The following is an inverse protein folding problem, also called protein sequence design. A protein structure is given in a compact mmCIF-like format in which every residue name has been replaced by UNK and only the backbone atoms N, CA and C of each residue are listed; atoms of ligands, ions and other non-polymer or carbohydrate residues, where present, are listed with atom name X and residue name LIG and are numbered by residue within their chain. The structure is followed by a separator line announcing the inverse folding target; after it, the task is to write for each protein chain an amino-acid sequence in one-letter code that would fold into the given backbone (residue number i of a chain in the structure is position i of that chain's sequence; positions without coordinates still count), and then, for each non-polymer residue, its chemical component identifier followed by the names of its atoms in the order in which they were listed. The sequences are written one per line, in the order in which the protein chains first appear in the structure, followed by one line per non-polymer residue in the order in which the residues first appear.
data_IF_858249844880
#
_entry.id   IF_858249844880
#
_cell.length_a   1.000
_cell.length_b   1.000
_cell.length_c   1.000
_cell.angle_alpha   90.00
_cell.angle_beta   90.00
_cell.angle_gamma   90.00
#
_symmetry.space_group_name_H-M   'P 1'
#
loop_
_entity.id
_entity.type
_entity.pdbx_description
1 polymer ?
#
# COMPACT_ATOMS: atom_id res chain seq x y z
N UNK A 1 38.11 23.33 34.35
CA UNK A 1 37.73 22.40 33.93
C UNK A 1 36.51 21.32 34.55
N UNK A 2 35.31 21.41 34.48
CA UNK A 2 34.57 20.43 34.88
C UNK A 2 33.41 20.64 34.03
N UNK A 3 33.08 19.59 33.22
CA UNK A 3 32.09 19.18 32.40
C UNK A 3 32.28 18.41 31.78
N UNK A 4 30.89 17.79 31.22
CA UNK A 4 30.78 16.39 30.27
C UNK A 4 30.63 15.16 31.03
N UNK A 5 29.46 15.01 31.77
CA UNK A 5 29.02 13.21 31.79
C UNK A 5 27.26 13.62 31.95
N UNK A 6 26.75 13.73 31.12
CA UNK A 6 25.25 13.92 31.41
C UNK A 6 24.15 14.08 30.14
N UNK A 7 25.22 13.32 28.77
CA UNK A 7 24.19 12.82 27.44
C UNK A 7 24.27 11.67 26.33
N UNK A 8 24.96 10.57 27.10
CA UNK A 8 25.18 9.25 26.80
C UNK A 8 24.33 8.01 27.18
N UNK A 9 23.09 8.36 28.35
CA UNK A 9 21.91 7.57 29.12
C UNK A 9 20.76 7.49 28.72
N UNK A 10 20.37 8.52 28.04
CA UNK A 10 18.94 8.63 27.69
C UNK A 10 18.75 8.00 25.65
N UNK A 11 19.83 7.95 24.80
CA UNK A 11 19.52 7.73 23.49
C UNK A 11 19.78 6.00 23.78
N UNK A 12 19.65 5.19 24.47
CA UNK A 12 19.81 3.63 24.51
C UNK A 12 18.40 3.11 24.92
N UNK A 13 17.42 3.61 25.09
CA UNK A 13 15.64 3.25 25.74
C UNK A 13 14.94 2.37 24.63
N UNK A 14 15.92 2.85 23.22
CA UNK A 14 14.37 2.09 22.12
C UNK A 14 15.43 0.53 22.02
N UNK A 15 15.73 -0.06 22.54
CA UNK A 15 16.33 -1.38 22.43
C UNK A 15 15.23 -2.32 22.20
N UNK A 16 14.36 -2.64 21.22
CA UNK A 16 13.09 -3.95 21.12
C UNK A 16 13.58 -5.12 21.48
N UNK A 17 12.94 -4.71 22.77
CA UNK A 17 12.58 -6.10 23.56
C UNK A 17 11.92 -7.37 22.85
N UNK A 18 12.18 -8.62 22.70
CA UNK A 18 11.93 -9.59 22.33
C UNK A 18 10.30 -9.89 22.74
N UNK A 19 9.46 -9.41 21.57
CA UNK A 19 8.13 -9.47 22.06
C UNK A 19 7.70 -11.06 21.16
N UNK A 20 7.38 -12.46 22.21
CA UNK A 20 7.24 -13.00 22.40
C UNK A 20 5.62 -13.06 22.56
N UNK A 21 5.17 -11.86 23.43
CA UNK A 21 3.52 -11.69 23.31
C UNK A 21 3.52 -10.71 23.54
N UNK A 22 3.12 -9.38 22.51
CA UNK A 22 3.16 -8.30 22.41
C UNK A 22 1.47 -7.95 23.17
N UNK A 23 1.17 -7.48 24.16
CA UNK A 23 0.31 -6.81 24.59
C UNK A 23 0.22 -5.60 24.27
N UNK A 24 -1.41 -4.87 23.42
CA UNK A 24 -1.51 -3.80 23.02
C UNK A 24 -2.32 -3.19 23.97
N UNK A 25 -2.39 -2.05 24.30
CA UNK A 25 -3.06 -1.40 24.86
C UNK A 25 -2.68 0.15 24.09
N UNK A 26 -4.12 1.22 24.41
CA UNK A 26 -4.21 2.07 24.81
C UNK A 26 -3.26 3.07 25.29
N UNK A 27 -2.43 2.80 26.17
CA UNK A 27 -1.48 3.26 27.07
C UNK A 27 -0.84 4.00 26.18
N UNK A 28 -0.27 5.41 26.58
CA UNK A 28 0.06 6.65 25.53
C UNK A 28 -0.89 7.00 24.84
N UNK A 29 -1.82 6.86 24.54
CA UNK A 29 -2.91 7.92 23.57
C UNK A 29 -4.11 8.76 24.45
N UNK A 30 -3.39 10.01 24.46
CA UNK A 30 -3.71 11.00 25.42
C UNK A 30 -5.55 10.59 24.96
N UNK A 31 -6.05 11.65 26.78
CA UNK A 31 -7.38 11.72 26.88
C UNK A 31 -7.93 12.53 25.31
N UNK A 32 -7.27 13.85 25.13
CA UNK A 32 -7.67 14.67 23.87
C UNK A 32 -8.07 13.30 22.43
N UNK A 33 -7.27 13.10 22.23
CA UNK A 33 -6.96 12.09 21.05
C UNK A 33 -8.15 10.95 21.10
N UNK A 34 -8.40 10.38 22.06
CA UNK A 34 -9.21 9.35 22.37
C UNK A 34 -10.50 10.11 22.20
N UNK A 35 -10.99 11.16 22.66
CA UNK A 35 -12.64 11.93 22.87
C UNK A 35 -12.17 12.65 20.62
N UNK A 36 -11.16 12.84 20.27
CA UNK A 36 -11.50 13.48 19.12
C UNK A 36 -11.65 12.19 17.70
N UNK A 37 -10.57 11.15 18.28
CA UNK A 37 -10.79 9.69 17.03
C UNK A 37 -11.73 8.90 17.72
N UNK A 38 -12.58 8.57 17.78
CA UNK A 38 -13.33 7.40 18.49
C UNK A 38 -12.93 6.44 18.14
N UNK A 39 -12.90 6.21 16.76
CA UNK A 39 -12.13 4.75 15.79
C UNK A 39 -10.87 4.40 16.43
N UNK A 40 -10.25 4.88 17.32
CA UNK A 40 -8.98 4.34 17.84
C UNK A 40 -9.25 2.67 18.47
N UNK A 41 -10.51 2.92 19.07
CA UNK A 41 -10.83 1.18 19.20
C UNK A 41 -11.26 0.19 18.33
N UNK A 42 -11.77 0.87 17.28
CA UNK A 42 -11.70 -0.32 16.25
C UNK A 42 -10.67 -0.89 15.34
N UNK A 43 -9.27 0.36 15.30
CA UNK A 43 -8.08 0.06 14.88
C UNK A 43 -7.52 -0.81 16.18
N UNK A 44 -7.65 -0.52 17.78
CA UNK A 44 -6.94 -2.24 18.13
C UNK A 44 -7.69 -3.03 18.08
N UNK A 45 -9.12 -2.89 18.40
CA UNK A 45 -9.65 -4.40 18.18
C UNK A 45 -9.59 -4.93 16.81
N UNK A 46 -9.03 -4.84 15.91
CA UNK A 46 -8.76 -5.17 14.59
C UNK A 46 -7.28 -5.51 14.57
N UNK A 47 -6.30 -4.88 15.55
CA UNK A 47 -5.10 -5.36 15.90
C UNK A 47 -5.14 -6.49 16.49
N UNK A 48 -5.89 -6.36 17.41
CA UNK A 48 -6.17 -7.66 18.59
C UNK A 48 -6.65 -8.99 17.85
N UNK A 49 -7.57 -8.88 17.15
CA UNK A 49 -7.68 -9.63 16.56
C UNK A 49 -6.50 -10.75 15.31
N UNK A 50 -5.94 -9.81 14.52
CA UNK A 50 -4.74 -10.50 14.03
C UNK A 50 -3.52 -10.81 14.88
N UNK A 51 -3.34 -10.44 16.34
CA UNK A 51 -2.53 -10.86 17.36
C UNK A 51 -3.38 -12.16 17.59
N UNK A 52 -4.72 -12.58 17.99
CA UNK A 52 -5.11 -13.58 18.26
C UNK A 52 -4.94 -14.59 17.37
N UNK A 53 -5.10 -13.87 15.75
CA UNK A 53 -4.74 -15.27 14.55
C UNK A 53 -3.50 -15.61 14.80
N UNK A 54 -2.59 -14.77 14.68
CA UNK A 54 -1.07 -15.31 14.65
C UNK A 54 -1.01 -16.16 16.29
N UNK A 55 -1.45 -15.85 17.23
CA UNK A 55 -0.92 -16.73 18.65
C UNK A 55 -1.45 -17.91 18.47
N UNK A 56 -2.71 -18.32 17.45
CA UNK A 56 -3.42 -19.83 17.80
C UNK A 56 -2.70 -20.32 16.16
N UNK A 57 -2.30 -19.60 15.42
CA UNK A 57 -1.67 -20.53 14.43
C UNK A 57 -0.93 -21.11 14.41
N UNK A 58 -0.69 -22.39 14.68
CA UNK A 58 0.08 -23.48 15.03
C UNK A 58 1.01 -24.03 13.88
N UNK A 59 0.96 -23.22 12.39
CA UNK A 59 1.59 -23.32 11.25
C UNK A 59 2.71 -22.32 11.30
N UNK A 60 2.56 -21.23 12.01
CA UNK A 60 3.35 -19.87 11.95
C UNK A 60 4.90 -20.12 12.72
N UNK A 61 5.79 -20.14 12.42
CA UNK A 61 7.24 -20.16 13.42
C UNK A 61 7.04 -19.46 14.17
N UNK A 62 7.95 -19.74 15.61
CA UNK A 62 8.55 -18.67 16.40
C UNK A 62 9.00 -17.71 16.14
N UNK A 63 9.78 -17.43 15.19
CA UNK A 63 10.71 -16.71 14.43
C UNK A 63 9.29 -15.60 13.69
N UNK A 64 8.39 -16.16 12.26
CA UNK A 64 7.86 -16.11 11.65
C UNK A 64 6.52 -14.90 13.28
N UNK A 65 6.38 -15.66 13.89
CA UNK A 65 5.51 -15.26 15.12
C UNK A 65 5.96 -13.44 15.82
N UNK A 66 7.22 -13.88 15.69
CA UNK A 66 8.24 -12.88 16.43
C UNK A 66 8.15 -11.55 15.30
N UNK A 67 8.23 -11.96 13.96
CA UNK A 67 8.32 -11.20 13.12
C UNK A 67 7.23 -10.16 12.98
N UNK A 68 5.83 -10.75 13.09
CA UNK A 68 4.66 -10.41 12.89
C UNK A 68 4.04 -9.12 14.20
N UNK A 69 4.71 -10.08 15.37
CA UNK A 69 3.84 -9.29 16.47
C UNK A 69 4.79 -7.89 16.79
N UNK A 70 6.30 -8.14 15.99
CA UNK A 70 6.70 -6.71 16.10
C UNK A 70 6.11 -5.79 15.03
N UNK A 71 5.56 -5.90 14.16
CA UNK A 71 5.16 -5.23 12.80
C UNK A 71 4.23 -4.57 13.67
N UNK A 72 3.41 -5.57 14.40
CA UNK A 72 1.76 -4.83 14.90
C UNK A 72 2.24 -3.75 15.55
N UNK A 73 3.18 -4.33 16.55
CA UNK A 73 3.36 -3.26 17.36
C UNK A 73 3.89 -2.11 16.96
N UNK A 74 4.34 -2.04 15.94
CA UNK A 74 5.05 -0.74 15.68
C UNK A 74 4.36 0.30 14.90
N UNK A 75 3.43 -0.76 13.96
CA UNK A 75 2.34 -0.10 13.28
C UNK A 75 1.30 0.82 14.49
N UNK A 76 0.86 -0.22 15.58
CA UNK A 76 -0.12 0.40 16.74
C UNK A 76 0.61 1.29 16.97
N UNK A 77 1.90 1.55 17.40
CA UNK A 77 2.42 2.60 18.21
C UNK A 77 2.20 3.83 17.44
N UNK A 78 2.94 3.86 15.92
CA UNK A 78 2.93 4.79 14.70
C UNK A 78 1.51 5.39 14.72
N UNK A 79 0.12 4.32 14.91
CA UNK A 79 -1.11 4.87 14.83
C UNK A 79 -1.29 5.55 16.00
N UNK A 80 -1.06 5.37 17.41
CA UNK A 80 -1.29 6.00 18.64
C UNK A 80 -0.42 7.35 18.44
N UNK A 81 1.07 7.50 17.85
CA UNK A 81 2.09 8.74 17.98
C UNK A 81 0.85 9.55 17.38
N UNK A 82 0.79 9.45 15.39
CA UNK A 82 -0.28 10.02 14.90
C UNK A 82 -1.29 10.69 15.34
N UNK A 83 -2.18 10.18 16.41
CA UNK A 83 -3.42 10.44 16.60
C UNK A 83 -2.85 11.64 18.14
N UNK A 84 -2.31 11.20 18.56
CA UNK A 84 -1.52 11.72 19.80
C UNK A 84 -1.08 13.37 18.86
N UNK A 85 -0.26 13.15 18.28
CA UNK A 85 0.21 14.52 17.06
C UNK A 85 -0.95 15.75 16.85
N UNK A 86 -1.68 14.70 16.61
CA UNK A 86 -2.97 15.05 15.62
C UNK A 86 -3.86 15.94 16.40
N UNK A 87 -4.67 15.36 17.71
CA UNK A 87 -5.05 15.88 18.46
C UNK A 87 -4.17 17.09 19.27
N UNK A 88 -2.69 17.35 19.39
CA UNK A 88 -2.57 18.45 20.06
C UNK A 88 -2.43 19.70 19.05
N UNK A 89 -1.76 19.26 17.90
CA UNK A 89 -1.41 20.17 17.09
C UNK A 89 -2.88 20.38 15.98
N UNK A 90 -4.57 21.15 16.41
CA UNK A 90 -5.41 20.98 15.32
C UNK A 90 -5.13 21.78 14.29
N UNK A 91 -4.11 22.55 13.92
CA UNK A 91 -3.82 23.61 12.63
C UNK A 91 -3.61 22.49 11.49
N UNK A 92 -3.49 21.30 11.34
CA UNK A 92 -3.40 20.85 10.00
C UNK A 92 -4.73 20.22 9.69
N UNK A 93 -6.26 20.45 10.72
CA UNK A 93 -7.37 19.70 10.20
C UNK A 93 -7.92 21.40 9.62
N UNK A 94 -7.63 22.11 9.82
CA UNK A 94 -8.38 23.41 8.50
C UNK A 94 -7.11 23.23 7.24
N UNK A 95 -5.66 22.75 7.04
CA UNK A 95 -5.32 22.42 5.79
C UNK A 95 -6.51 21.37 5.28
N UNK A 96 -6.65 22.29 4.03
CA UNK A 96 -7.59 21.33 2.85
C UNK A 96 -6.77 20.94 1.92
N UNK A 97 -7.09 19.84 1.60
CA UNK A 97 -6.35 18.77 0.46
C UNK A 97 -6.63 19.91 -0.73
N UNK A 98 -5.66 19.76 -1.68
CA UNK A 98 -5.50 19.86 -2.83
C UNK A 98 -6.80 20.13 -3.79
N UNK A 99 -7.57 20.77 -4.33
CA UNK A 99 -8.91 20.88 -4.69
C UNK A 99 -9.36 19.90 -6.12
N UNK A 100 -8.12 19.55 -6.73
CA UNK A 100 -7.69 19.23 -8.00
C UNK A 100 -8.33 17.43 -7.70
N UNK A 101 -7.93 16.88 -5.93
CA UNK A 101 -8.00 15.77 -5.36
C UNK A 101 -6.96 14.99 -5.35
N UNK A 102 -6.39 14.01 -5.07
CA UNK A 102 -5.83 12.86 -5.43
C UNK A 102 -5.61 11.69 -6.35
N UNK A 103 -4.35 11.90 -7.19
CA UNK A 103 -3.96 11.22 -8.23
C UNK A 103 -3.75 9.75 -7.36
N UNK A 104 -4.76 8.54 -7.93
CA UNK A 104 -4.82 7.70 -7.32
C UNK A 104 -4.52 6.32 -8.50
N UNK A 105 -3.46 5.06 -8.14
CA UNK A 105 -3.26 4.29 -8.64
C UNK A 105 -3.95 3.20 -7.76
N UNK A 106 -4.90 1.86 -8.55
CA UNK A 106 -5.83 0.90 -8.42
C UNK A 106 -5.86 0.19 -9.02
N UNK A 107 -6.60 -1.15 -8.44
CA UNK A 107 -6.61 -2.59 -9.86
C UNK A 107 -5.82 -3.77 -8.80
N UNK A 108 -5.42 -4.42 -9.34
CA UNK A 108 -5.07 -5.72 -9.04
C UNK A 108 -3.23 -5.54 -8.73
N UNK A 109 -2.56 -6.21 -8.12
CA UNK A 109 -1.10 -6.30 -7.98
C UNK A 109 -0.70 -6.63 -9.04
N UNK A 110 0.71 -6.27 -9.98
CA UNK A 110 1.34 -7.23 -10.58
C UNK A 110 1.12 -6.71 -12.09
N UNK A 111 0.26 -5.54 -11.94
CA UNK A 111 0.12 -4.93 -13.32
C UNK A 111 0.90 -3.49 -13.56
N UNK A 112 1.70 -3.56 -13.00
CA UNK A 112 2.90 -2.46 -13.72
C UNK A 112 2.71 -1.23 -13.14
N UNK A 113 1.82 -1.19 -12.26
CA UNK A 113 1.79 0.04 -10.56
C UNK A 113 3.30 0.90 -10.41
N UNK A 114 4.21 -0.09 -10.49
CA UNK A 114 5.02 0.33 -10.09
C UNK A 114 6.10 1.48 -11.12
N UNK A 115 6.19 1.06 -12.19
CA UNK A 115 6.45 1.89 -13.05
C UNK A 115 5.85 3.38 -13.09
N UNK A 116 4.76 2.76 -13.28
CA UNK A 116 3.92 4.11 -14.01
C UNK A 116 3.79 5.03 -12.44
N UNK A 117 3.56 4.61 -11.21
CA UNK A 117 4.10 5.31 -9.93
C UNK A 117 4.97 6.20 -9.54
N UNK A 118 6.45 5.24 -9.97
CA UNK A 118 7.21 6.05 -10.33
C UNK A 118 7.60 7.19 -11.22
N UNK A 119 6.53 7.15 -12.49
CA UNK A 119 7.01 8.03 -13.35
C UNK A 119 6.29 8.92 -12.84
N UNK A 120 5.04 8.69 -12.55
CA UNK A 120 4.20 10.03 -12.27
C UNK A 120 4.63 10.55 -10.72
N UNK A 121 5.37 10.13 -9.96
CA UNK A 121 6.12 10.73 -8.93
C UNK A 121 7.62 11.57 -9.63
N UNK A 122 7.51 11.52 -10.41
CA UNK A 122 9.02 12.58 -11.18
C UNK A 122 7.73 14.04 -11.15
N UNK A 123 6.97 14.20 -11.05
CA UNK A 123 5.80 15.61 -11.34
C UNK A 123 6.58 16.30 -9.84
N UNK A 124 7.48 17.59 -10.59
CA UNK A 124 7.64 18.71 -8.79
C UNK A 124 6.44 18.99 -8.20
N UNK A 125 5.20 19.12 -9.10
CA UNK A 125 4.12 19.59 -8.81
C UNK A 125 3.20 18.65 -7.76
N UNK A 126 3.78 17.37 -7.75
CA UNK A 126 3.27 16.05 -7.01
C UNK A 126 3.66 15.79 -6.23
N UNK A 127 3.15 15.23 -4.79
CA UNK A 127 3.73 14.86 -3.83
C UNK A 127 3.83 13.06 -3.55
N UNK A 128 4.09 12.34 -3.46
CA UNK A 128 3.51 10.88 -3.15
C UNK A 128 4.70 10.52 -1.55
N UNK A 129 4.24 9.93 -0.74
CA UNK A 129 4.61 9.72 0.37
C UNK A 129 5.99 8.48 -0.22
N UNK A 130 6.44 9.36 1.04
CA UNK A 130 8.09 8.42 1.09
C UNK A 130 7.84 7.38 2.19
N UNK A 131 8.62 6.23 1.90
CA UNK A 131 8.47 5.02 3.13
C UNK A 131 8.59 5.51 4.55
N UNK A 132 10.16 6.48 4.66
CA UNK A 132 10.36 7.30 5.89
C UNK A 132 9.18 8.06 6.67
N UNK A 133 8.35 8.58 5.94
CA UNK A 133 7.26 9.31 6.36
C UNK A 133 6.15 8.61 6.76
N UNK A 134 5.83 7.35 6.58
CA UNK A 134 5.24 6.10 6.89
C UNK A 134 5.59 5.49 8.29
N UNK A 135 6.94 5.24 8.01
CA UNK A 135 7.64 4.08 8.73
C UNK A 135 8.38 4.64 9.86
N UNK A 136 8.99 5.78 9.74
CA UNK A 136 10.50 5.74 10.67
C UNK A 136 10.17 7.49 11.58
N UNK A 137 9.79 7.72 12.38
CA UNK A 137 10.01 8.68 13.31
C UNK A 137 8.64 9.57 12.90
N UNK A 138 7.32 8.61 12.62
CA UNK A 138 6.12 9.68 11.78
C UNK A 138 5.84 10.83 12.69
N UNK A 139 6.37 10.94 13.49
CA UNK A 139 5.86 12.45 14.30
C UNK A 139 7.03 12.77 15.07
N UNK A 140 7.51 14.39 14.81
CA UNK A 140 6.98 15.16 13.92
C UNK A 140 6.78 14.70 12.47
N UNK A 141 5.37 15.37 11.63
CA UNK A 141 6.33 15.38 10.03
C UNK A 141 7.22 16.55 9.46
N UNK A 142 8.00 15.90 8.85
CA UNK A 142 8.97 16.43 7.79
C UNK A 142 8.51 16.93 6.56
N UNK A 143 9.26 18.02 5.89
CA UNK A 143 9.80 18.73 4.90
C UNK A 143 10.11 17.58 3.69
N UNK A 144 9.78 17.35 2.04
CA UNK A 144 10.97 16.62 1.56
C UNK A 144 12.08 17.98 1.72
N UNK A 145 12.04 19.02 1.52
CA UNK A 145 13.07 20.11 1.44
C UNK A 145 13.89 19.89 2.56
N UNK A 146 13.91 19.29 3.99
CA UNK A 146 14.78 18.96 5.16
C UNK A 146 15.40 17.73 4.79
N UNK A 147 16.89 18.32 4.44
CA UNK A 147 17.54 17.20 3.88
C UNK A 147 18.44 16.84 5.31
N UNK A 148 18.31 17.10 5.80
CA UNK A 148 18.97 16.64 7.09
C UNK A 148 18.56 15.50 7.99
N UNK A 149 16.77 16.23 8.29
CA UNK A 149 16.33 15.32 9.09
C UNK A 149 15.63 13.95 8.01
N UNK A 150 15.85 13.87 6.86
CA UNK A 150 15.57 13.18 5.33
C UNK A 150 16.85 12.48 5.81
N UNK A 151 18.37 12.40 5.81
CA UNK A 151 19.21 12.03 6.15
C UNK A 151 19.45 10.89 7.45
N UNK A 152 18.73 11.48 8.06
CA UNK A 152 18.72 10.61 9.62
C UNK A 152 17.50 9.43 9.57
N UNK A 153 16.47 9.83 9.07
CA UNK A 153 15.33 8.93 9.04
C UNK A 153 15.80 8.03 7.72
N UNK A 154 16.54 7.78 7.03
CA UNK A 154 17.06 7.06 5.91
C UNK A 154 18.88 6.23 6.54
N UNK A 155 19.50 6.71 7.47
CA UNK A 155 20.42 6.60 8.53
C UNK A 155 19.96 5.50 9.17
N UNK A 156 18.87 6.08 9.95
CA UNK A 156 17.92 4.88 11.00
C UNK A 156 17.18 3.67 10.10
N UNK A 157 16.65 3.91 9.23
CA UNK A 157 16.16 2.97 8.14
C UNK A 157 17.51 1.89 7.88
N UNK A 158 18.48 2.14 7.57
CA UNK A 158 19.50 1.64 6.76
C UNK A 158 20.60 0.91 8.14
N UNK A 159 20.21 1.46 9.42
CA UNK A 159 20.93 0.90 10.22
C UNK A 159 20.53 -0.39 11.04
N UNK A 160 21.68 -1.34 10.27
CA UNK A 160 21.21 -2.96 10.89
C UNK A 160 20.72 -3.23 12.07
N UNK A 161 19.43 -3.53 12.65
CA UNK A 161 19.37 -3.94 13.88
C UNK A 161 20.05 -5.12 14.38
N UNK A 162 20.76 -5.71 15.73
CA UNK A 162 21.05 -6.94 15.47
C UNK A 162 20.01 -8.06 15.31
N UNK A 163 19.22 -7.56 15.47
CA UNK A 163 17.48 -8.27 15.24
C UNK A 163 17.59 -9.04 13.58
N UNK A 164 17.31 -7.84 13.18
CA UNK A 164 17.11 -7.85 11.54
C UNK A 164 18.36 -8.35 11.11
N UNK A 165 19.82 -8.81 11.67
CA UNK A 165 20.90 -9.50 10.90
C UNK A 165 20.55 -10.93 11.07
N UNK A 166 20.10 -11.80 12.09
CA UNK A 166 19.41 -12.42 11.86
C UNK A 166 17.81 -13.37 10.71
N UNK A 167 17.60 -12.14 10.59
CA UNK A 167 16.17 -12.32 9.90
C UNK A 167 16.69 -12.29 8.00
N UNK A 168 17.62 -11.91 7.99
CA UNK A 168 18.45 -10.95 7.09
C UNK A 168 17.93 -12.21 5.20
N UNK A 169 17.89 -13.19 5.34
CA UNK A 169 17.43 -13.87 4.00
C UNK A 169 16.61 -14.29 3.45
N UNK A 170 15.04 -13.91 4.03
CA UNK A 170 13.88 -13.21 3.79
C UNK A 170 14.00 -11.90 2.94
N UNK A 171 14.34 -10.91 3.78
CA UNK A 171 14.49 -9.85 3.16
C UNK A 171 14.87 -9.28 1.62
N UNK A 172 16.36 -10.54 1.70
CA UNK A 172 17.02 -10.44 0.32
C UNK A 172 15.91 -10.48 -0.69
N UNK A 173 15.02 -12.25 -0.30
CA UNK A 173 14.31 -12.08 -1.64
C UNK A 173 12.90 -11.21 -1.80
N UNK A 174 12.44 -10.56 -0.78
CA UNK A 174 11.55 -9.86 -0.77
C UNK A 174 11.93 -8.46 -1.54
N UNK A 175 12.90 -7.71 -1.51
CA UNK A 175 13.66 -6.76 -1.90
C UNK A 175 13.92 -6.66 -3.31
N UNK A 176 14.19 -8.29 -3.74
CA UNK A 176 14.60 -8.64 -5.24
C UNK A 176 13.11 -8.98 -5.59
N UNK A 177 11.86 -9.14 -5.10
CA UNK A 177 10.43 -9.07 -5.87
C UNK A 177 9.70 -7.76 -5.58
N UNK A 178 9.97 -7.30 -4.84
CA UNK A 178 9.42 -5.85 -4.64
C UNK A 178 10.76 -4.69 -4.64
N UNK A 179 11.22 -4.23 -5.39
CA UNK A 179 12.33 -3.03 -5.49
C UNK A 179 12.05 -2.09 -4.38
N UNK A 180 12.88 -1.68 -3.72
CA UNK A 180 12.32 -0.40 -2.52
C UNK A 180 12.60 0.76 -3.35
N UNK A 181 12.10 1.99 -3.96
CA UNK A 181 11.99 2.89 -3.77
C UNK A 181 11.47 4.33 -2.83
N UNK A 182 12.38 5.48 -2.84
CA UNK A 182 11.87 6.58 -2.06
C UNK A 182 10.59 6.63 -1.94
N UNK A 183 9.59 7.20 -3.12
CA UNK A 183 8.36 7.30 -3.34
C UNK A 183 7.67 5.62 -2.98
N UNK A 184 6.97 5.80 -1.89
CA UNK A 184 6.21 4.22 -1.98
C UNK A 184 4.66 4.36 -1.65
N UNK A 185 4.26 3.15 -1.81
CA UNK A 185 2.76 3.22 -1.77
C UNK A 185 2.00 3.34 -0.23
N UNK A 186 1.04 4.50 -0.40
CA UNK A 186 0.16 4.89 0.88
C UNK A 186 -0.72 3.50 1.64
N UNK A 187 -0.10 1.96 1.38
CA UNK A 187 -0.34 1.12 2.08
C UNK A 187 -0.08 0.74 3.68
N UNK A 188 1.07 1.51 3.92
CA UNK A 188 1.73 1.84 5.47
C UNK A 188 0.71 2.22 6.15
N UNK A 189 -0.31 3.61 5.71
CA UNK A 189 -0.62 4.51 6.28
C UNK A 189 -2.38 3.38 6.53
N UNK A 190 -2.89 2.93 5.56
CA UNK A 190 -3.57 1.86 5.95
C UNK A 190 -3.49 0.61 7.10
N UNK A 191 -2.49 0.00 7.16
CA UNK A 191 -1.37 -0.80 7.95
C UNK A 191 -1.78 -0.53 9.15
N UNK A 192 -1.32 0.64 9.49
CA UNK A 192 -1.32 1.60 11.10
C UNK A 192 -2.92 1.38 11.30
N UNK A 193 -3.87 2.01 10.37
CA UNK A 193 -5.28 1.59 10.81
C UNK A 193 -5.78 0.42 10.87
N UNK A 194 -5.10 -0.39 10.83
CA UNK A 194 -5.57 -1.87 10.55
C UNK A 194 -6.07 -2.49 8.96
N UNK A 195 -5.87 -1.55 8.25
CA UNK A 195 -6.35 -1.86 7.18
C UNK A 195 -5.34 -2.80 6.47
N UNK A 196 -5.18 -4.25 6.38
CA UNK A 196 -3.82 -4.84 5.80
C UNK A 196 -4.60 -6.14 5.31
N UNK A 197 -5.52 -6.17 3.88
CA UNK A 197 -5.68 -6.99 3.31
C UNK A 197 -4.79 -8.43 3.30
N UNK A 198 -3.54 -8.31 2.88
CA UNK A 198 -2.58 -9.34 3.03
C UNK A 198 -2.16 -10.48 3.87
N UNK A 199 -3.09 -9.77 5.31
CA UNK A 199 -2.62 -10.69 6.22
C UNK A 199 -3.34 -11.95 6.40
N UNK A 200 -3.99 -11.78 5.26
CA UNK A 200 -4.65 -13.02 4.76
C UNK A 200 -4.21 -14.08 4.07
N UNK A 201 -3.05 -13.90 4.04
CA UNK A 201 -1.82 -14.39 2.89
C UNK A 201 -1.62 -15.42 4.47
N UNK A 202 -1.58 -15.32 5.69
CA UNK A 202 -0.72 -15.74 6.81
C UNK A 202 -1.55 -16.37 8.19
N UNK A 203 -3.37 -16.04 7.83
CA UNK A 203 -4.18 -16.25 8.55
C UNK A 203 -4.51 -18.20 8.80
N UNK A 204 -4.63 -18.12 9.61
CA UNK A 204 -4.17 -20.34 9.88
C UNK A 204 -5.50 -20.40 9.15
N UNK A 205 -7.10 -19.43 9.53
CA UNK A 205 -8.35 -19.87 8.96
C UNK A 205 -9.36 -19.06 7.85
N UNK A 206 -9.73 -19.31 7.30
CA UNK A 206 -10.54 -18.94 6.55
C UNK A 206 -12.22 -17.73 7.11
N UNK A 207 -12.43 -18.49 8.28
CA UNK A 207 -13.74 -18.10 9.75
C UNK A 207 -12.85 -17.49 10.63
N UNK A 208 -11.70 -17.19 10.36
CA UNK A 208 -10.99 -16.03 11.81
C UNK A 208 -12.13 -14.78 11.87
N UNK A 209 -12.16 -14.41 12.95
CA UNK A 209 -12.73 -12.45 13.10
C UNK A 209 -12.07 -11.87 12.10
N UNK A 210 -10.24 -11.98 12.22
CA UNK A 210 -9.36 -11.17 11.22
C UNK A 210 -10.07 -11.34 9.89
N UNK A 211 -10.23 -12.79 8.95
CA UNK A 211 -10.46 -12.44 7.75
C UNK A 211 -11.82 -12.52 7.66
N UNK A 212 -12.43 -12.29 8.11
CA UNK A 212 -14.15 -12.23 8.02
C UNK A 212 -14.27 -10.79 7.97
N UNK A 213 -13.20 -9.97 9.18
CA UNK A 213 -13.47 -8.78 9.36
C UNK A 213 -12.65 -7.53 8.28
N UNK A 214 -11.34 -8.39 7.54
CA UNK A 214 -10.99 -7.95 6.10
C UNK A 214 -12.10 -7.91 5.13
N UNK A 215 -12.03 -8.97 4.70
CA UNK A 215 -13.13 -9.32 3.38
C UNK A 215 -14.72 -8.46 3.51
N UNK A 216 -14.93 -8.23 4.28
CA UNK A 216 -16.38 -7.39 4.60
C UNK A 216 -15.97 -5.65 4.24
N UNK A 217 -16.05 -5.87 2.85
CA UNK A 217 -16.01 -4.03 2.28
C UNK A 217 -16.64 -3.09 3.44
N UNK A 218 -17.74 -3.30 4.07
CA UNK A 218 -18.50 -2.45 5.13
C UNK A 218 -17.68 -2.39 6.23
N UNK A 219 -18.18 -1.12 7.01
CA UNK A 219 -17.33 -0.44 7.66
C UNK A 219 -15.73 0.08 7.78
N UNK A 220 -15.08 0.13 7.20
CA UNK A 220 -13.76 0.44 6.90
C UNK A 220 -13.45 1.80 6.21
N UNK A 221 -14.60 3.05 6.51
CA UNK A 221 -14.25 4.27 6.44
C UNK A 221 -13.32 4.90 7.21
N UNK A 222 -13.59 4.81 8.64
CA UNK A 222 -12.30 4.91 9.66
C UNK A 222 -11.04 4.47 9.38
N UNK A 223 -10.49 3.51 8.42
CA UNK A 223 -9.50 3.17 8.15
C UNK A 223 -8.95 4.54 7.45
N UNK A 224 -9.98 5.40 6.12
CA UNK A 224 -9.89 6.25 5.26
C UNK A 224 -9.97 7.61 6.20
N UNK A 225 -10.73 7.61 7.16
CA UNK A 225 -10.28 8.81 8.05
C UNK A 225 -8.81 9.20 8.95
N UNK A 226 -8.39 7.93 9.07
CA UNK A 226 -6.88 7.88 9.49
C UNK A 226 -6.17 8.09 8.54
N UNK A 227 -6.21 7.74 7.29
CA UNK A 227 -5.58 8.01 5.87
C UNK A 227 -5.91 9.48 5.67
N UNK A 228 -6.65 10.45 5.55
CA UNK A 228 -6.98 11.22 5.51
C UNK A 228 -5.77 12.38 6.82
N UNK A 229 -6.74 12.21 7.81
CA UNK A 229 -5.44 12.77 9.03
C UNK A 229 -4.26 12.64 8.64
N UNK A 230 -3.43 10.98 8.33
CA UNK A 230 -1.82 11.44 8.02
C UNK A 230 -1.85 12.19 6.76
N UNK A 231 -2.59 12.32 5.68
CA UNK A 231 -1.90 13.27 4.59
C UNK A 231 -1.74 14.44 4.83
N UNK A 232 -3.34 14.49 5.58
CA UNK A 232 -2.75 16.64 5.85
C UNK A 232 -2.03 16.62 7.08
N UNK A 233 -1.74 15.84 7.83
CA UNK A 233 -0.39 16.07 8.70
C UNK A 233 0.91 16.05 7.80
N UNK A 234 1.12 15.48 6.93
CA UNK A 234 2.04 15.73 5.95
C UNK A 234 2.04 17.12 5.25
N UNK A 235 0.39 17.30 4.36
CA UNK A 235 0.82 18.40 4.01
C UNK A 235 0.59 19.90 4.95
N UNK A 236 0.78 19.83 6.10
CA UNK A 236 1.13 20.76 7.36
C UNK A 236 2.45 21.14 7.03
N UNK A 237 3.80 20.42 6.42
CA UNK A 237 4.69 21.02 6.63
C UNK A 237 5.11 20.84 4.95
N UNK A 238 4.30 20.16 4.07
CA UNK A 238 4.87 19.85 2.57
C UNK A 238 3.80 19.58 1.46
N UNK A 239 2.71 20.73 1.81
CA UNK A 239 1.37 20.08 0.63
C UNK A 239 1.96 20.09 -1.13
N UNK A 240 1.52 19.63 -1.67
CA UNK A 240 1.91 19.29 -2.90
C UNK A 240 1.07 20.28 -3.91
N UNK A 241 1.46 21.02 -4.89
CA UNK A 241 1.35 22.05 -5.79
C UNK A 241 0.42 21.87 -6.42
N UNK A 242 -0.03 20.67 -6.97
CA UNK A 242 -1.09 20.07 -8.05
C UNK A 242 -1.77 19.04 -7.22
N UNK A 243 -1.53 17.89 -7.03
CA UNK A 243 -2.14 16.55 -6.70
C UNK A 243 -1.52 15.94 -5.65
N UNK A 244 -1.45 14.97 -4.30
CA UNK A 244 -1.49 14.23 -3.70
C UNK A 244 -1.24 12.82 -5.20
N UNK A 245 -0.32 12.39 -5.27
CA UNK A 245 -0.15 10.54 -6.00
C UNK A 245 -0.17 9.49 -4.96
N UNK A 246 -1.12 8.56 -4.88
CA UNK A 246 -1.06 7.80 -4.03
C UNK A 246 -1.50 6.25 -4.71
N UNK A 247 -0.99 5.12 -4.33
CA UNK A 247 -1.40 3.30 -4.64
C UNK A 247 -1.23 2.74 -3.89
N UNK A 248 -2.44 2.03 -3.35
CA UNK A 248 -2.28 0.40 -3.16
C UNK A 248 -3.17 -0.48 -3.84
N UNK A 249 -2.65 -1.43 -3.92
CA UNK A 249 -3.69 -2.58 -4.44
C UNK A 249 -4.55 -3.00 -3.33
N UNK A 250 -4.50 -2.37 -2.33
CA UNK A 250 -5.68 -2.44 -0.85
C UNK A 250 -7.09 -1.28 -1.41
N UNK A 251 -6.28 -0.77 -1.92
CA UNK A 251 -7.88 0.37 -2.69
C UNK A 251 -8.79 -0.48 -3.36
N UNK A 252 -8.53 -1.44 -4.04
CA UNK A 252 -9.06 -2.32 -5.18
C UNK A 252 -10.21 -2.93 -3.98
N UNK A 253 -10.08 -3.15 -3.08
CA UNK A 253 -10.73 -3.76 -1.68
C UNK A 253 -12.01 -2.87 -1.45
N UNK A 254 -11.93 -1.38 -1.55
CA UNK A 254 -12.70 -0.33 -0.46
C UNK A 254 -12.90 0.55 -1.56
N UNK A 255 -13.17 0.86 -2.96
CA UNK A 255 -13.43 2.13 -3.86
C UNK A 255 -14.33 2.77 -3.51
N UNK A 256 -15.18 2.33 -3.00
CA UNK A 256 -16.84 2.78 -2.52
C UNK A 256 -16.38 4.02 -1.15
N UNK A 257 -15.53 3.16 -0.10
CA UNK A 257 -15.21 3.88 1.17
C UNK A 257 -14.17 4.74 0.92
N UNK A 258 -13.03 4.76 -0.40
CA UNK A 258 -11.81 5.60 -0.78
C UNK A 258 -12.85 6.80 -1.47
N UNK A 259 -14.08 6.68 -2.41
CA UNK A 259 -14.86 8.04 -3.10
C UNK A 259 -15.09 8.73 -1.80
N UNK A 260 -15.90 7.90 -1.38
CA UNK A 260 -16.78 9.15 0.25
C UNK A 260 -15.51 9.94 0.38
N UNK A 261 -14.48 9.45 1.17
CA UNK A 261 -13.30 9.99 1.37
C UNK A 261 -12.43 11.36 0.83
N UNK A 262 -12.46 10.91 -0.74
CA UNK A 262 -11.92 11.61 -1.78
C UNK A 262 -13.01 12.07 -2.97
N UNK A 263 -14.33 12.41 -2.69
CA UNK A 263 -14.36 12.35 -3.55
C UNK A 263 -14.14 13.46 -5.18
N UNK A 264 -13.27 13.89 -5.02
CA UNK A 264 -12.48 14.49 -6.34
C UNK A 264 -11.44 13.44 -6.59
N UNK A 265 -11.24 12.47 -6.34
CA UNK A 265 -10.03 11.68 -6.60
C UNK A 265 -9.95 11.55 -8.20
N UNK A 266 -9.08 11.23 -8.24
CA UNK A 266 -8.44 10.82 -9.88
C UNK A 266 -8.02 9.38 -10.62
N UNK A 267 -8.75 8.56 -10.13
CA UNK A 267 -8.30 6.84 -10.38
C UNK A 267 -7.98 6.77 -11.91
N UNK A 268 -6.40 6.12 -11.22
CA UNK A 268 -6.12 5.40 -12.61
C UNK A 268 -6.18 3.96 -12.30
N UNK A 269 -7.21 3.05 -12.97
CA UNK A 269 -6.98 1.66 -12.84
C UNK A 269 -6.55 0.57 -13.80
N UNK A 270 -5.22 0.07 -13.15
CA UNK A 270 -4.47 -0.76 -14.09
C UNK A 270 -4.79 -2.64 -14.17
N UNK A 271 -4.32 -3.04 -15.58
CA UNK A 271 -5.25 -3.96 -15.65
C UNK A 271 -4.15 -4.81 -16.50
N UNK A 272 -3.99 -6.42 -16.27
CA UNK A 272 -3.55 -7.23 -16.89
C UNK A 272 -4.43 -8.44 -16.73
N UNK A 273 -3.55 -9.53 -17.72
CA UNK A 273 -4.68 -10.79 -17.60
C UNK A 273 -4.29 -11.71 -16.59
N UNK A 274 -5.44 -12.39 -16.35
CA UNK A 274 -5.18 -12.71 -14.69
C UNK A 274 -4.13 -14.27 -14.67
N UNK A 275 -3.95 -14.73 -15.74
CA UNK A 275 -3.26 -15.91 -15.93
C UNK A 275 -1.87 -15.53 -16.35
N UNK A 276 -1.74 -14.57 -16.22
CA UNK A 276 -0.01 -13.58 -15.95
C UNK A 276 0.17 -13.19 -14.89
N UNK A 277 -1.02 -12.43 -14.19
CA UNK A 277 -0.76 -11.73 -12.61
C UNK A 277 -1.04 -13.06 -11.59
N UNK A 278 -1.33 -14.23 -11.75
CA UNK A 278 -1.71 -15.32 -10.81
C UNK A 278 -0.28 -15.62 -10.49
N UNK A 279 0.57 -16.51 -11.54
CA UNK A 279 1.70 -16.89 -11.23
C UNK A 279 2.92 -16.11 -10.23
N UNK A 280 3.26 -14.69 -10.76
CA UNK A 280 3.35 -13.68 -10.19
C UNK A 280 3.22 -13.19 -8.77
N UNK A 281 1.94 -13.58 -8.70
CA UNK A 281 1.65 -13.04 -7.30
C UNK A 281 1.40 -14.11 -6.26
N UNK A 282 1.67 -15.58 -6.66
CA UNK A 282 1.31 -16.51 -5.92
C UNK A 282 3.08 -16.88 -5.04
N UNK A 283 4.03 -15.99 -6.32
CA UNK A 283 5.32 -16.47 -5.81
C UNK A 283 5.85 -15.46 -5.55
N UNK A 284 5.17 -13.68 -5.49
CA UNK A 284 5.44 -12.87 -3.62
C UNK A 284 4.64 -13.48 -3.10
N UNK A 285 3.36 -13.73 -2.96
CA UNK A 285 2.97 -14.36 -1.65
C UNK A 285 4.19 -15.38 -0.85
N UNK A 286 4.44 -16.43 -1.63
CA UNK A 286 5.28 -17.65 -1.27
C UNK A 286 6.28 -17.09 -0.42
N UNK A 287 7.46 -15.67 -1.28
CA UNK A 287 8.46 -15.37 -0.40
C UNK A 287 7.87 -14.50 0.60
N UNK A 288 6.98 -13.78 0.65
CA UNK A 288 6.64 -12.69 1.90
C UNK A 288 6.09 -13.99 2.87
N UNK A 289 5.14 -15.39 2.79
CA UNK A 289 4.71 -16.61 3.58
C UNK A 289 6.31 -16.92 4.24
N UNK A 290 7.60 -17.33 3.39
CA UNK A 290 8.39 -17.94 4.03
C UNK A 290 8.90 -17.00 5.30
N UNK A 291 8.80 -15.64 5.44
CA UNK A 291 8.98 -14.98 6.84
C UNK A 291 8.24 -15.74 7.84
N UNK A 292 7.31 -16.29 7.71
CA UNK A 292 6.45 -16.39 8.68
C UNK A 292 6.25 -18.38 9.09
N UNK A 293 6.43 -18.82 8.05
CA UNK A 293 6.06 -20.07 8.09
C UNK A 293 7.36 -21.11 7.94
N UNK A 294 7.19 -22.29 8.75
CA UNK A 294 8.98 -23.08 7.85
C UNK A 294 8.80 -24.05 6.50
N UNK A 295 9.92 -23.08 6.14
CA UNK A 295 9.86 -23.56 4.62
C UNK A 295 10.25 -25.07 4.20
N UNK A 296 8.75 -25.07 2.95
CA UNK A 296 8.64 -26.45 2.32
C UNK A 296 8.27 -27.21 2.97
N UNK A 297 6.93 -27.67 3.43
CA UNK A 297 5.98 -28.97 2.66
C UNK A 297 5.02 -28.35 1.87
N UNK A 298 4.61 -29.40 1.41
CA UNK A 298 3.48 -29.20 0.08
C UNK A 298 2.19 -28.21 0.66
N UNK A 299 1.91 -28.68 1.73
CA UNK A 299 0.99 -28.01 2.50
C UNK A 299 1.17 -26.54 2.70
N UNK A 300 1.89 -26.06 2.54
CA UNK A 300 2.60 -24.39 2.70
C UNK A 300 2.03 -24.03 1.53
N UNK A 301 2.54 -24.68 0.41
CA UNK A 301 2.60 -24.31 -1.39
C UNK A 301 0.56 -24.14 -1.64
N UNK A 302 0.57 -25.17 -1.21
CA UNK A 302 -1.26 -25.54 -1.95
C UNK A 302 -2.01 -24.44 -1.14
N UNK A 303 -1.47 -24.49 0.62
CA UNK A 303 -2.25 -22.94 1.26
C UNK A 303 -2.09 -21.79 0.83
N UNK A 304 -1.12 -21.50 0.57
CA UNK A 304 -0.93 -19.72 0.05
C UNK A 304 -1.22 -19.54 -1.41
N UNK A 305 -0.81 -20.86 -2.47
CA UNK A 305 -1.84 -20.70 -3.80
C UNK A 305 -3.36 -20.59 -3.22
N UNK A 306 -3.94 -21.58 -2.50
CA UNK A 306 -5.82 -20.92 -2.36
C UNK A 306 -5.69 -19.78 -1.82
N UNK A 307 -4.89 -19.27 -1.00
CA UNK A 307 -5.34 -17.98 -0.60
C UNK A 307 -5.38 -16.94 -1.42
N UNK A 308 -4.08 -17.05 -2.37
CA UNK A 308 -3.95 -16.34 -3.50
C UNK A 308 -5.14 -15.97 -4.42
N UNK A 309 -5.90 -17.23 -4.87
CA UNK A 309 -6.90 -17.39 -5.57
C UNK A 309 -7.85 -16.78 -4.95
N UNK A 310 -8.17 -16.88 -3.35
CA UNK A 310 -9.43 -15.84 -2.79
C UNK A 310 -9.32 -14.25 -2.57
N UNK A 311 -7.67 -14.43 -2.52
CA UNK A 311 -7.63 -12.66 -2.40
C UNK A 311 -7.64 -11.86 -3.90
N UNK A 312 -7.46 -12.94 -4.86
CA UNK A 312 -7.53 -12.50 -6.40
C UNK A 312 -9.17 -12.09 -6.56
N UNK A 313 -10.12 -13.71 -6.28
CA UNK A 313 -11.64 -13.56 -6.37
C UNK A 313 -12.01 -12.08 -5.75
N UNK A 314 -11.65 -12.39 -4.77
CA UNK A 314 -12.91 -11.33 -3.74
C UNK A 314 -11.98 -9.26 -4.48
N UNK A 315 -10.79 -9.70 -4.68
CA UNK A 315 -10.02 -8.51 -5.53
C UNK A 315 -10.76 -8.24 -6.76
N UNK A 316 -10.89 -8.96 -7.39
CA UNK A 316 -11.77 -8.75 -8.51
C UNK A 316 -13.04 -8.40 -8.72
N UNK A 317 -14.01 -9.65 -7.71
CA UNK A 317 -15.17 -9.00 -7.10
C UNK A 317 -15.51 -8.17 -6.93
N UNK A 318 -14.82 -7.12 -5.96
CA UNK A 318 -14.87 -5.84 -5.80
C UNK A 318 -15.13 -4.65 -6.88
N UNK A 319 -14.28 -4.97 -7.89
CA UNK A 319 -13.62 -3.84 -8.90
C UNK A 319 -14.69 -4.30 -10.01
N UNK A 320 -15.15 -5.71 -9.97
CA UNK A 320 -16.31 -5.57 -11.16
C UNK A 320 -17.82 -5.33 -10.40
N UNK A 321 -18.25 -5.29 -8.98
CA UNK A 321 -18.87 -4.90 -8.65
C UNK A 321 -18.92 -3.12 -8.67
N UNK A 322 -17.92 -2.47 -8.20
CA UNK A 322 -17.42 -1.71 -8.57
C UNK A 322 -18.30 -0.39 -9.89
N UNK A 323 -17.40 -1.07 -10.89
CA UNK A 323 -17.07 -0.88 -12.41
C UNK A 323 -18.75 -1.34 -13.24
N UNK A 324 -19.15 -2.29 -12.92
CA UNK A 324 -20.89 -2.54 -13.54
C UNK A 324 -22.08 -2.09 -12.70
N UNK A 325 -21.71 -2.01 -11.23
CA UNK A 325 -23.11 -1.93 -10.44
C UNK A 325 -23.52 -0.22 -10.93
N UNK A 326 -24.71 0.22 -11.32
CA UNK A 326 -25.02 1.49 -12.22
C UNK A 326 -25.92 2.06 -10.86
N UNK A 327 -25.43 2.00 -9.43
CA UNK A 327 -26.43 2.97 -8.57
C UNK A 327 -26.44 4.04 -8.63
N UNK A 328 -27.27 5.05 -8.90
CA UNK A 328 -27.34 6.55 -9.35
C UNK A 328 -26.56 7.65 -8.67
N UNK A 329 -25.86 7.56 -8.03
CA UNK A 329 -24.82 8.37 -7.41
C UNK A 329 -23.49 8.41 -7.71
N UNK A 330 -23.28 6.85 -8.29
CA UNK A 330 -21.60 7.03 -9.24
C UNK A 330 -21.80 7.62 -10.33
N UNK A 331 -22.56 7.86 -10.70
CA UNK A 331 -22.18 8.26 -12.80
C UNK A 331 -21.11 10.01 -12.45
N UNK A 332 -20.91 10.25 -11.80
CA UNK A 332 -19.86 11.12 -12.36
C UNK A 332 -18.45 10.90 -11.46
N UNK A 333 -18.72 9.75 -10.42
CA UNK A 333 -17.06 9.47 -10.13
C UNK A 333 -16.56 8.55 -11.27
N UNK A 334 -17.49 7.77 -12.00
CA UNK A 334 -17.17 7.11 -13.04
C UNK A 334 -16.27 7.71 -14.52
N UNK A 335 -16.41 9.28 -14.63
CA UNK A 335 -15.28 10.03 -15.25
C UNK A 335 -13.92 10.73 -14.90
N UNK A 336 -14.05 10.31 -13.62
CA UNK A 336 -12.70 10.30 -13.24
C UNK A 336 -12.06 9.19 -12.91
N UNK A 337 -11.83 8.02 -14.15
CA UNK A 337 -11.18 6.61 -14.06
C UNK A 337 -10.80 6.41 -15.32
N UNK A 338 -9.63 6.32 -15.48
CA UNK A 338 -9.10 5.93 -16.63
C UNK A 338 -8.20 4.61 -16.54
N UNK A 339 -9.03 3.58 -17.15
CA UNK A 339 -8.37 2.27 -17.38
C UNK A 339 -7.14 2.05 -18.32
N UNK A 340 -5.99 1.55 -17.91
CA UNK A 340 -4.73 1.10 -18.44
C UNK A 340 -3.91 -0.12 -18.28
N UNK A 341 -4.33 -0.97 -19.78
CA UNK A 341 -3.43 -2.16 -19.40
C UNK A 341 -1.87 -2.06 -19.44
N UNK A 342 -1.16 -3.18 -18.53
CA UNK A 342 0.37 -3.45 -18.55
C UNK A 342 0.56 -3.81 -19.91
N UNK A 343 0.39 -3.62 -20.81
CA UNK A 343 1.25 -4.20 -22.61
C UNK A 343 1.20 -2.56 -22.80
N UNK A 344 0.01 -1.58 -22.33
CA UNK A 344 0.21 -0.30 -22.74
C UNK A 344 1.35 0.69 -22.15
N UNK A 345 1.55 0.61 -20.82
CA UNK A 345 2.76 1.14 -20.26
C UNK A 345 3.47 0.34 -20.67
N UNK A 346 4.07 -0.97 -20.23
CA UNK A 346 5.23 -1.21 -21.06
C UNK A 346 5.63 -0.94 -22.42
N UNK A 347 5.47 -0.59 -23.05
CA UNK A 347 5.07 -0.47 -24.79
C UNK A 347 5.09 1.27 -24.87
N UNK A 348 4.91 2.07 -24.39
CA UNK A 348 4.87 3.96 -24.07
C UNK A 348 4.84 4.13 -22.81
N UNK A 349 5.77 3.56 -21.82
CA UNK A 349 5.45 4.75 -20.65
C UNK A 349 4.99 6.04 -20.52
N UNK A 350 5.97 7.10 -21.14
CA UNK A 350 6.07 8.59 -20.96
C UNK A 350 4.47 8.78 -21.92
N UNK A 351 4.51 8.10 -22.73
CA UNK A 351 3.14 7.81 -23.40
C UNK A 351 1.81 8.23 -22.87
N UNK A 352 1.69 6.86 -21.86
CA UNK A 352 1.02 6.74 -21.32
C UNK A 352 0.80 7.92 -19.90
N UNK A 353 1.78 8.01 -19.66
CA UNK A 353 1.57 9.51 -18.31
C UNK A 353 1.24 10.43 -19.49
N UNK A 354 1.54 10.91 -19.91
CA UNK A 354 0.74 11.93 -21.09
C UNK A 354 -0.64 11.97 -21.12
N UNK A 355 -0.87 10.89 -21.92
CA UNK A 355 -2.30 10.65 -21.97
C UNK A 355 -3.21 10.83 -20.39
N UNK A 356 -2.91 10.32 -19.69
CA UNK A 356 -3.31 10.27 -18.00
C UNK A 356 -3.43 11.61 -17.96
N UNK A 357 -2.51 12.52 -17.65
CA UNK A 357 -2.40 14.12 -17.81
C UNK A 357 -3.67 14.36 -18.28
N UNK A 358 -3.59 14.73 -19.62
CA UNK A 358 -4.37 15.02 -20.45
C UNK A 358 -6.33 14.82 -20.39
N UNK A 359 -5.94 13.85 -19.86
CA UNK A 359 -7.56 13.04 -19.31
C UNK A 359 -8.22 13.65 -18.36
N UNK A 360 -7.26 13.83 -17.53
CA UNK A 360 -7.71 14.61 -16.39
C UNK A 360 -7.50 15.75 -15.75
N UNK A 361 -6.68 17.01 -17.55
CA UNK A 361 -6.73 17.70 -17.54
C UNK A 361 -5.12 18.53 -16.61
N UNK A 362 -4.64 17.28 -15.84
CA UNK A 362 -3.52 18.54 -15.50
C UNK A 362 -2.33 18.98 -16.35
N UNK A 363 -1.78 19.91 -15.83
CA UNK A 363 -0.66 20.25 -16.67
C UNK A 363 0.85 19.80 -16.52
N UNK A 364 1.69 18.72 -17.17
CA UNK A 364 2.56 18.47 -17.28
C UNK A 364 4.14 19.77 -17.78
N UNK A 365 5.10 19.71 -17.44
CA UNK A 365 6.42 20.52 -17.80
C UNK A 365 7.40 19.84 -18.27
N UNK A 366 8.02 20.88 -19.15
CA UNK A 366 9.08 19.58 -19.41
C UNK A 366 10.28 19.52 -18.54
N UNK A 367 10.20 19.86 -17.39
CA UNK A 367 11.02 19.22 -16.03
C UNK A 367 10.47 17.95 -16.01
N UNK A 368 8.90 17.63 -15.31
CA UNK A 368 8.26 16.81 -15.66
C UNK A 368 9.19 15.69 -16.32
N UNK A 369 8.86 15.94 -17.55
CA UNK A 369 8.76 15.20 -19.15
C UNK A 369 10.68 14.78 -19.31
N UNK A 370 11.63 15.56 -18.50
CA UNK A 370 13.10 15.47 -18.34
C UNK A 370 13.42 14.21 -17.03
N UNK A 371 12.40 14.49 -15.85
CA UNK A 371 12.83 13.58 -15.20
C UNK A 371 12.37 12.06 -14.82
N UNK A 372 11.23 12.15 -16.20
CA UNK A 372 10.52 10.91 -16.52
C UNK A 372 11.64 9.95 -17.16
N UNK A 373 12.48 10.77 -18.52
CA UNK A 373 13.34 10.23 -18.72
C UNK A 373 15.13 9.78 -18.57
N UNK A 374 15.10 10.46 -17.16
CA UNK A 374 16.07 10.26 -16.42
C UNK A 374 15.94 9.00 -15.65
N UNK A 375 14.75 8.92 -15.27
CA UNK A 375 14.50 8.11 -14.27
C UNK A 375 14.08 6.65 -14.97
N UNK A 376 13.50 6.56 -16.07
CA UNK A 376 14.03 5.60 -16.93
C UNK A 376 14.98 4.99 -17.67
N UNK A 377 15.95 5.87 -17.81
CA UNK A 377 17.45 5.50 -18.28
C UNK A 377 18.42 4.80 -16.68
N UNK A 378 18.21 5.29 -15.85
CA UNK A 378 18.61 5.04 -14.36
C UNK A 378 17.84 3.59 -14.02
N UNK A 379 16.94 3.59 -14.03
CA UNK A 379 15.96 2.39 -13.77
C UNK A 379 15.46 1.29 -15.29
N UNK A 380 16.29 0.94 -16.23
CA UNK A 380 15.81 -0.14 -17.70
C UNK A 380 14.72 -0.99 -17.01
N UNK A 381 14.30 -1.28 -17.71
CA UNK A 381 13.15 -2.35 -17.93
C UNK A 381 14.19 -3.82 -17.86
N UNK A 382 13.57 -4.63 -16.80
CA UNK A 382 14.45 -5.66 -16.53
C UNK A 382 16.14 -6.13 -15.95
N UNK A 383 16.07 -4.80 -15.20
CA UNK A 383 17.17 -4.81 -13.89
C UNK A 383 16.91 -5.16 -13.10
N UNK A 384 15.90 -5.47 -12.75
CA UNK A 384 15.16 -6.17 -11.76
C UNK A 384 14.79 -8.11 -12.65
N UNK A 385 15.59 -8.72 -11.97
CA UNK A 385 15.35 -10.26 -12.78
C UNK A 385 13.69 -10.56 -13.45
N UNK A 386 14.10 -10.93 -15.28
CA UNK A 386 12.80 -11.38 -15.30
C UNK A 386 12.23 -12.88 -14.73
N UNK A 387 11.84 -13.25 -13.85
CA UNK A 387 11.90 -14.42 -13.10
C UNK A 387 10.38 -14.82 -14.49
N UNK A 388 10.42 -15.53 -15.06
CA UNK A 388 9.75 -16.63 -15.51
C UNK A 388 9.03 -17.71 -14.65
N UNK A 389 7.89 -17.35 -14.35
CA UNK A 389 6.30 -18.26 -13.75
C UNK A 389 6.07 -19.03 -14.72
N UNK A 390 6.17 -19.99 -14.51
CA UNK A 390 5.13 -20.91 -15.04
C UNK A 390 3.95 -21.41 -13.94
N UNK A 391 2.87 -21.83 -14.50
CA UNK A 391 1.31 -21.70 -14.29
C UNK A 391 1.35 -22.83 -13.25
N UNK A 392 2.09 -23.90 -14.23
CA UNK A 392 2.16 -25.38 -13.55
C UNK A 392 2.93 -25.13 -12.14
N UNK A 393 3.83 -24.55 -12.27
CA UNK A 393 4.50 -24.84 -10.63
C UNK A 393 3.22 -24.51 -9.63
N UNK A 394 1.90 -24.01 -9.76
CA UNK A 394 1.42 -23.54 -8.43
C UNK A 394 -0.01 -24.93 -9.36
N UNK A 395 0.14 -25.40 -10.11
CA UNK A 395 -1.31 -26.38 -9.91
C UNK A 395 -2.25 -25.41 -10.86
N UNK A 396 -1.79 -24.40 -11.93
CA UNK A 396 -2.76 -23.73 -12.54
C UNK A 396 -2.85 -24.18 -13.75
N UNK A 397 -3.84 -24.38 -14.47
CA UNK A 397 -4.56 -24.16 -16.06
C UNK A 397 -4.95 -22.90 -16.45
N UNK A 398 -4.13 -22.64 -17.51
CA UNK A 398 -4.85 -21.18 -18.31
C UNK A 398 -6.18 -21.35 -18.70
N UNK A 399 -6.82 -22.23 -19.29
CA UNK A 399 -8.50 -22.20 -19.36
C UNK A 399 -9.14 -22.11 -18.52
N UNK A 400 -8.63 -22.61 -17.02
CA UNK A 400 -9.41 -22.60 -15.63
C UNK A 400 -9.43 -21.02 -15.34
N UNK A 401 -8.13 -20.54 -15.26
CA UNK A 401 -8.41 -19.10 -15.06
C UNK A 401 -9.12 -18.10 -16.18
N UNK A 402 -8.97 -18.22 -17.56
CA UNK A 402 -9.96 -17.58 -18.27
C UNK A 402 -10.93 -17.85 -18.16
N UNK A 403 -11.57 -19.13 -17.81
CA UNK A 403 -12.75 -19.03 -17.36
C UNK A 403 -13.58 -18.44 -16.51
N UNK A 404 -12.88 -18.39 -15.12
CA UNK A 404 -13.28 -18.24 -14.41
C UNK A 404 -13.07 -16.52 -14.05
N UNK A 405 -12.27 -16.25 -14.78
CA UNK A 405 -12.35 -14.24 -15.25
C UNK A 405 -12.59 -14.03 -16.44
N UNK A 406 -13.32 -14.65 -17.05
CA UNK A 406 -13.96 -14.69 -18.47
C UNK A 406 -14.84 -13.04 -18.03
N UNK A 407 -15.38 -12.62 -17.10
CA UNK A 407 -16.06 -11.22 -17.03
C UNK A 407 -15.44 -10.24 -17.20
N UNK A 408 -13.78 -10.18 -16.41
CA UNK A 408 -13.55 -9.15 -16.30
C UNK A 408 -12.03 -8.86 -17.24
N UNK A 409 -11.80 -9.77 -18.14
CA UNK A 409 -11.39 -9.97 -19.64
C UNK A 409 -12.48 -9.42 -20.06
N UNK A 410 -13.21 -9.84 -20.60
CA UNK A 410 -14.42 -9.09 -21.28
C UNK A 410 -14.85 -7.46 -20.96
N UNK A 411 -14.71 -7.10 -19.88
CA UNK A 411 -14.55 -5.73 -19.75
C UNK A 411 -13.29 -4.81 -20.11
N UNK A 412 -11.80 -5.90 -19.29
CA UNK A 412 -11.01 -4.85 -18.82
C UNK A 412 -10.25 -5.50 -20.12
N UNK A 413 -10.15 -6.33 -20.81
CA UNK A 413 -8.89 -6.58 -21.64
C UNK A 413 -9.15 -7.04 -23.29
N UNK A 414 -10.92 -7.14 -23.41
CA UNK A 414 -11.17 -7.00 -24.79
C UNK A 414 -10.32 -5.56 -25.57
N UNK A 415 -9.91 -5.77 -26.52
CA UNK A 415 -9.79 -4.84 -28.14
C UNK A 415 -10.40 -3.69 -27.95
N UNK A 416 -11.84 -3.69 -27.57
CA UNK A 416 -13.12 -2.65 -27.69
C UNK A 416 -12.77 -1.52 -26.45
N UNK A 417 -12.10 -1.99 -25.66
CA UNK A 417 -11.53 -0.74 -24.61
C UNK A 417 -10.73 0.32 -24.49
N UNK A 418 -10.61 0.51 -25.78
CA UNK A 418 -10.00 1.66 -26.25
C UNK A 418 -10.85 3.01 -25.47
N UNK A 419 -10.77 3.52 -24.72
CA UNK A 419 -11.16 4.68 -24.82
C UNK A 419 -11.70 5.42 -25.81
N UNK A 420 -12.85 5.91 -25.68
CA UNK A 420 -13.59 6.94 -27.00
C UNK A 420 -12.84 8.23 -27.01
N UNK A 421 -11.99 8.32 -27.60
CA UNK A 421 -11.25 9.45 -28.60
C UNK A 421 -12.12 9.98 -29.15
N UNK A 422 -13.69 10.15 -28.19
CA UNK A 422 -14.29 11.48 -29.10
C UNK A 422 -13.35 12.86 -28.93
N UNK A 423 -12.57 12.37 -30.18
CA UNK A 423 -12.64 14.11 -30.92
C UNK A 423 -13.33 15.07 -31.05
N UNK A 424 -13.69 15.74 -29.93
CA UNK A 424 -14.20 17.43 -29.99
C UNK A 424 -13.50 17.87 -31.46
N UNK A 425 -13.39 17.69 -32.93
CA UNK A 425 -13.62 18.27 -33.58
C UNK A 425 -15.05 18.99 -33.78
N UNK A 426 -15.35 20.29 -33.29
CA UNK A 426 -15.54 21.45 -33.99
C UNK A 426 -15.52 22.49 -33.76
#
# INVERSE_FOLDING_TARGET
MKSMSTTSDQNNAAHATLLNNTVLHENDLIKKAKSQFSYHKDVLNTFESYRQCVLHNELITDVGRKFFLTELHNLHTNFKRVLNYAAEHNKFRDQNLPTIGPLIICGVARTGTTLLYNLLACDPNCRAPLFTDMMIDVVPPIARSDSIEQKRRIDILNSPSQETEQLTSNFIQIAACHPYFPNEEDCHILRQAGCFPLFTLISDNEDSDAESWIRNEMNKGYAYDYHETFVRMLNSVDAPKSHWLLKTPYHAFYLDELLRHYPNALLIMTHRSLDEVLPSWCSLASVAANGHFDAMNSISRDRITKRCYQSMDKSIECIMKFRTCQNGGVDQSRKNMFDITYDNVMKNPIGVVHQIYDYFNLQWSNEFEIAMNNWLLENPQGKHSRHKYTLSKFGFNQEDIQARYADYTKVFLSSTFSHNQSSSTN
#
